data_IF_255147718437
#
_entry.id   IF_255147718437
#
_cell.length_a   1.000
_cell.length_b   1.000
_cell.length_c   1.000
_cell.angle_alpha   90.00
_cell.angle_beta   90.00
_cell.angle_gamma   90.00
#
_symmetry.space_group_name_H-M   'P 1'
#
loop_
_entity.id
_entity.type
_entity.pdbx_description
1 polymer ?
#
# COMPACT_ATOMS: atom_id res chain seq x y z
N UNK A 1 -23.40 10.67 4.60
CA UNK A 1 -23.00 10.00 3.22
C UNK A 1 -22.13 8.59 3.51
N UNK A 2 -21.56 7.39 3.40
CA UNK A 2 -20.95 6.21 3.57
C UNK A 2 -19.59 6.84 3.17
N UNK A 3 -18.84 7.03 4.16
CA UNK A 3 -17.55 6.83 3.81
C UNK A 3 -16.95 5.78 2.75
N UNK A 4 -15.54 6.01 2.25
CA UNK A 4 -15.19 5.35 1.23
C UNK A 4 -14.98 4.17 2.16
N UNK A 5 -14.12 3.91 3.35
CA UNK A 5 -13.67 2.99 4.17
C UNK A 5 -14.93 2.27 4.23
N UNK A 6 -16.20 2.61 4.75
CA UNK A 6 -17.17 1.54 4.75
C UNK A 6 -17.86 0.49 3.72
N UNK A 7 -17.23 1.37 2.28
CA UNK A 7 -17.98 0.92 0.88
C UNK A 7 -16.73 -0.32 0.64
N UNK A 8 -15.48 -0.19 1.46
CA UNK A 8 -14.01 -0.82 1.43
C UNK A 8 -14.75 -2.12 2.43
N UNK A 9 -14.96 -1.86 3.11
CA UNK A 9 -15.34 -2.89 4.33
C UNK A 9 -16.93 -3.86 4.03
N UNK A 10 -18.08 -3.29 3.07
CA UNK A 10 -18.67 -3.65 2.91
C UNK A 10 -18.53 -4.68 1.31
N UNK A 11 -17.76 -4.30 0.67
CA UNK A 11 -16.74 -4.88 -0.77
C UNK A 11 -15.92 -5.95 -0.10
N UNK A 12 -14.90 -6.15 1.16
CA UNK A 12 -14.28 -7.17 1.42
C UNK A 12 -15.25 -8.56 1.77
N UNK A 13 -16.09 -8.04 2.47
CA UNK A 13 -17.09 -8.82 3.64
C UNK A 13 -18.03 -9.52 1.93
N UNK A 14 -18.51 -9.04 1.14
CA UNK A 14 -18.97 -9.72 0.12
C UNK A 14 -18.22 -10.65 -0.60
N UNK A 15 -16.23 -10.51 -0.77
CA UNK A 15 -15.80 -10.90 -1.22
C UNK A 15 -15.03 -12.13 -0.50
N UNK A 16 -15.51 -11.84 0.93
CA UNK A 16 -15.38 -12.79 1.93
C UNK A 16 -16.56 -14.11 1.65
N UNK A 17 -17.85 -13.40 1.52
CA UNK A 17 -19.27 -14.81 1.65
C UNK A 17 -18.83 -14.96 -0.08
N UNK A 18 -18.80 -14.32 -0.90
CA UNK A 18 -19.38 -14.98 -2.31
C UNK A 18 -18.19 -15.23 -3.20
N UNK A 19 -17.19 -14.27 -2.62
CA UNK A 19 -15.85 -14.45 -4.36
C UNK A 19 -15.80 -13.03 -4.54
N UNK A 20 -14.93 -12.81 -5.26
CA UNK A 20 -14.18 -11.22 -5.91
C UNK A 20 -15.65 -11.47 -7.33
N UNK A 21 -15.81 -12.42 -7.33
CA UNK A 21 -16.64 -12.65 -8.60
C UNK A 21 -18.19 -12.59 -8.53
N UNK A 22 -18.57 -13.69 -7.60
CA UNK A 22 -20.16 -13.61 -6.64
C UNK A 22 -20.32 -12.54 -6.27
N UNK A 23 -20.39 -10.83 -6.70
CA UNK A 23 -20.97 -9.87 -6.02
C UNK A 23 -20.90 -9.15 -7.27
N UNK A 24 -21.98 -7.94 -7.84
CA UNK A 24 -22.56 -6.89 -8.14
C UNK A 24 -21.97 -5.66 -7.84
N UNK A 25 -21.31 -4.48 -8.27
CA UNK A 25 -21.34 -3.07 -8.41
C UNK A 25 -22.84 -2.32 -7.64
N UNK A 26 -23.94 -3.71 -8.10
CA UNK A 26 -25.47 -3.17 -7.72
C UNK A 26 -25.59 -3.44 -5.96
N UNK A 27 -25.26 -4.74 -5.95
CA UNK A 27 -25.42 -5.28 -4.76
C UNK A 27 -24.73 -4.41 -3.56
N UNK A 28 -23.58 -4.14 -3.87
CA UNK A 28 -22.54 -3.18 -3.09
C UNK A 28 -23.10 -2.04 -2.82
N UNK A 29 -23.77 -1.59 -3.96
CA UNK A 29 -24.36 -0.06 -3.68
C UNK A 29 -25.81 -0.52 -2.65
N UNK A 30 -26.59 -1.17 -2.95
CA UNK A 30 -27.42 -1.39 -1.96
C UNK A 30 -26.97 -2.00 -0.35
N UNK A 31 -26.21 -2.85 -0.50
CA UNK A 31 -25.88 -3.32 1.17
C UNK A 31 -24.87 -2.08 1.75
N UNK A 32 -24.76 -0.85 0.98
CA UNK A 32 -24.04 0.24 1.76
C UNK A 32 -25.19 1.67 1.80
N UNK A 33 -26.61 1.13 1.07
CA UNK A 33 -27.26 1.51 1.41
C UNK A 33 -27.73 2.97 0.41
N UNK A 34 -27.20 2.98 -0.91
CA UNK A 34 -26.98 4.41 -1.52
C UNK A 34 -27.50 3.64 -3.37
N UNK A 35 -27.48 4.85 -3.89
CA UNK A 35 -27.78 4.51 -5.57
C UNK A 35 -26.21 3.95 -6.00
N UNK A 36 -26.37 2.91 -7.75
CA UNK A 36 -25.33 3.09 -7.94
C UNK A 36 -24.99 4.29 -8.49
N UNK A 37 -25.54 5.02 -8.82
CA UNK A 37 -24.65 6.42 -9.32
C UNK A 37 -24.08 6.91 -8.46
N UNK A 38 -24.80 6.86 -6.85
CA UNK A 38 -23.91 7.60 -6.10
C UNK A 38 -22.38 6.87 -5.70
N UNK A 39 -22.45 5.39 -5.77
CA UNK A 39 -21.29 4.87 -5.42
C UNK A 39 -19.96 5.14 -6.47
N UNK A 40 -20.21 4.96 -7.77
CA UNK A 40 -19.61 5.54 -8.38
C UNK A 40 -18.78 6.77 -8.58
N UNK A 41 -19.73 7.81 -7.64
CA UNK A 41 -19.25 8.79 -6.96
C UNK A 41 -17.87 9.19 -6.72
N UNK A 42 -17.92 7.35 -5.60
CA UNK A 42 -17.14 7.98 -4.42
C UNK A 42 -16.09 6.78 -5.27
N UNK A 43 -16.01 5.74 -6.02
CA UNK A 43 -15.55 4.42 -6.85
C UNK A 43 -15.70 4.08 -7.81
N UNK A 44 -14.39 4.10 -8.42
CA UNK A 44 -14.35 3.96 -9.63
C UNK A 44 -14.69 2.64 -10.19
N UNK A 45 -14.26 1.73 -9.56
CA UNK A 45 -14.57 0.42 -10.35
C UNK A 45 -14.39 -0.62 -8.93
N UNK A 46 -14.63 -2.09 -9.44
CA UNK A 46 -14.53 -3.11 -8.33
C UNK A 46 -13.67 -3.46 -7.59
N UNK A 47 -12.71 -3.24 -8.42
CA UNK A 47 -10.93 -3.47 -7.64
C UNK A 47 -11.38 -2.13 -6.93
N UNK A 48 -11.26 -0.65 -6.96
CA UNK A 48 -10.80 -0.16 -6.14
C UNK A 48 -11.89 -0.15 -5.20
N UNK A 49 -13.42 -0.92 -4.93
CA UNK A 49 -13.46 -0.89 -4.20
C UNK A 49 -13.48 -2.08 -3.04
N UNK A 50 -12.70 -2.81 -3.32
CA UNK A 50 -12.32 -4.14 -2.37
C UNK A 50 -10.58 -3.58 -1.78
N UNK A 51 -9.95 -3.39 -2.96
CA UNK A 51 -8.45 -2.80 -2.44
C UNK A 51 -8.22 -1.59 -2.36
N UNK A 52 -9.01 -0.62 -2.42
CA UNK A 52 -9.35 0.83 -2.18
C UNK A 52 -8.37 1.84 -3.70
N UNK A 53 -8.17 2.92 -3.89
CA UNK A 53 -7.24 3.43 -4.79
C UNK A 53 -6.02 2.38 -5.25
N UNK A 54 -5.85 2.53 -6.06
CA UNK A 54 -4.09 1.99 -6.75
C UNK A 54 -3.39 3.35 -6.08
N UNK A 55 -3.32 4.27 -6.21
CA UNK A 55 -2.60 5.15 -5.89
C UNK A 55 -3.33 6.45 -5.51
N UNK A 56 -3.53 7.14 -4.55
CA UNK A 56 -3.85 8.54 -3.93
C UNK A 56 -3.37 9.61 -4.85
N UNK A 57 -3.66 11.19 -5.21
CA UNK A 57 -2.96 12.10 -5.42
C UNK A 57 -1.62 12.55 -4.67
N UNK A 58 -2.08 12.17 -3.51
CA UNK A 58 -1.00 12.45 -2.38
C UNK A 58 -0.05 11.52 -2.35
N UNK A 59 0.27 10.23 -2.36
CA UNK A 59 1.03 9.59 -2.98
C UNK A 59 1.85 9.42 -4.11
N UNK A 60 1.23 9.73 -5.45
CA UNK A 60 1.66 10.53 -6.19
C UNK A 60 2.42 11.60 -6.47
N UNK A 61 2.08 12.63 -5.54
CA UNK A 61 2.77 14.13 -4.91
C UNK A 61 4.03 13.22 -4.52
N UNK A 62 4.08 13.12 -3.00
CA UNK A 62 4.77 12.32 -2.45
C UNK A 62 6.09 11.24 -3.50
N UNK A 63 6.09 10.21 -4.42
CA UNK A 63 6.48 10.08 -5.25
C UNK A 63 7.29 10.54 -6.42
N UNK A 64 6.38 12.02 -6.76
CA UNK A 64 7.48 13.24 -7.58
C UNK A 64 8.47 13.85 -6.80
N UNK A 65 7.87 13.79 -5.55
CA UNK A 65 9.22 14.83 -4.56
C UNK A 65 10.53 13.64 -4.67
N UNK A 66 10.14 12.57 -3.93
CA UNK A 66 10.75 11.87 -3.71
C UNK A 66 12.00 11.58 -5.39
N UNK A 67 11.56 11.54 -6.40
CA UNK A 67 12.35 11.43 -7.89
C UNK A 67 12.91 12.84 -8.25
N UNK A 68 12.64 13.98 -7.20
CA UNK A 68 13.15 15.18 -7.25
C UNK A 68 14.25 15.29 -6.34
N UNK A 69 14.47 14.02 -6.01
CA UNK A 69 15.49 14.23 -4.77
C UNK A 69 15.04 14.77 -3.42
N UNK A 70 14.07 15.12 -3.14
CA UNK A 70 13.28 16.06 -1.60
C UNK A 70 12.60 15.02 -0.86
N UNK A 71 13.03 15.85 0.50
CA UNK A 71 13.55 17.04 0.51
C UNK A 71 14.55 17.02 1.24
N UNK A 72 15.19 16.01 1.39
CA UNK A 72 16.45 15.93 2.27
C UNK A 72 17.75 15.90 1.79
N UNK A 73 17.35 15.17 0.32
CA UNK A 73 18.70 14.63 -0.91
C UNK A 73 18.98 13.51 -0.47
N UNK A 74 18.72 12.75 0.80
CA UNK A 74 18.98 11.35 1.14
C UNK A 74 18.43 10.90 0.37
N UNK A 75 18.12 9.48 0.16
CA UNK A 75 17.59 8.40 -0.52
C UNK A 75 16.89 8.22 0.27
N UNK A 76 17.21 7.72 1.42
CA UNK A 76 17.07 6.97 2.85
C UNK A 76 15.89 7.42 3.66
N UNK A 77 16.14 8.63 3.52
CA UNK A 77 15.71 9.75 4.31
C UNK A 77 13.78 10.04 3.30
N UNK A 78 14.52 10.59 2.91
CA UNK A 78 13.13 10.64 1.14
C UNK A 78 12.50 9.43 1.25
N UNK A 79 12.88 8.34 0.69
CA UNK A 79 11.87 7.26 1.08
C UNK A 79 11.11 6.87 2.38
N UNK A 80 12.07 7.15 3.22
CA UNK A 80 11.07 6.79 4.46
C UNK A 80 10.16 7.69 4.69
N UNK A 81 10.29 9.30 4.39
CA UNK A 81 9.18 10.36 4.33
C UNK A 81 7.99 9.57 3.51
N UNK A 82 8.27 9.29 2.03
CA UNK A 82 7.68 8.77 1.18
C UNK A 82 6.42 7.69 1.69
N UNK A 83 7.46 6.62 2.40
CA UNK A 83 6.25 5.69 2.86
C UNK A 83 5.78 5.77 4.54
N UNK A 84 5.91 6.92 4.88
CA UNK A 84 5.24 7.03 6.16
C UNK A 84 4.06 7.87 5.47
N UNK A 85 4.26 8.81 4.79
CA UNK A 85 3.05 9.90 3.79
C UNK A 85 1.65 8.86 3.54
N UNK A 86 2.38 7.79 2.92
CA UNK A 86 0.85 6.59 2.55
C UNK A 86 0.71 6.07 4.15
N UNK A 87 1.51 5.15 5.02
CA UNK A 87 0.71 4.78 5.82
C UNK A 87 0.13 6.14 6.89
N UNK A 88 0.25 7.05 7.07
CA UNK A 88 -0.09 8.00 8.11
C UNK A 88 -1.54 8.21 7.47
N UNK A 89 -1.80 7.85 5.83
CA UNK A 89 -3.31 8.42 5.35
C UNK A 89 -3.62 6.97 5.61
N UNK A 90 -3.41 5.93 5.86
CA UNK A 90 -4.36 4.85 5.46
C UNK A 90 -4.73 4.53 7.40
N UNK A 91 -3.55 4.92 8.11
CA UNK A 91 -3.52 4.40 9.53
C UNK A 91 -4.54 5.51 10.29
N UNK A 92 -5.00 6.81 9.66
CA UNK A 92 -6.13 8.03 10.33
C UNK A 92 -7.53 7.45 10.31
N UNK A 93 -7.81 6.53 9.20
CA UNK A 93 -8.63 6.07 8.96
C UNK A 93 -9.29 4.96 10.28
N UNK A 94 -10.72 5.29 10.61
CA UNK A 94 -11.04 4.33 12.27
C UNK A 94 -11.23 3.09 11.84
N UNK A 95 -11.28 2.49 10.15
CA UNK A 95 -11.64 1.61 9.78
C UNK A 95 -10.76 0.27 9.54
N UNK A 96 -9.05 1.48 9.80
CA UNK A 96 -8.04 0.43 8.87
C UNK A 96 -7.52 -0.77 9.84
N UNK A 97 -7.80 -0.61 10.81
CA UNK A 97 -7.76 -2.55 11.36
C UNK A 97 -8.57 -2.84 11.15
N UNK A 98 -9.93 -3.35 10.71
CA UNK A 98 -10.69 -3.74 10.34
C UNK A 98 -10.69 -4.06 8.64
N UNK A 99 -10.10 -3.08 7.80
CA UNK A 99 -10.13 -3.21 6.57
C UNK A 99 -8.78 -4.29 6.45
N UNK A 100 -7.68 -4.09 7.35
CA UNK A 100 -6.43 -5.04 7.06
C UNK A 100 -7.00 -5.96 7.17
N UNK A 101 -7.10 -6.83 8.08
CA UNK A 101 -8.13 -8.00 8.70
C UNK A 101 -8.77 -8.31 7.72
N UNK A 102 -10.07 -7.88 6.99
CA UNK A 102 -10.71 -8.24 6.06
C UNK A 102 -9.99 -8.39 5.04
N UNK A 103 -8.92 -7.65 4.19
CA UNK A 103 -8.16 -7.66 2.88
C UNK A 103 -7.07 -9.17 2.99
N UNK A 104 -6.89 -9.67 4.46
CA UNK A 104 -6.09 -10.75 4.70
C UNK A 104 -6.70 -11.87 4.53
N UNK A 105 -8.28 -11.88 5.07
CA UNK A 105 -8.68 -12.73 4.73
C UNK A 105 -9.58 -12.86 3.53
N UNK A 106 -9.73 -12.22 2.84
CA UNK A 106 -9.95 -11.72 1.70
C UNK A 106 -9.48 -12.65 0.19
N UNK A 107 -8.10 -12.50 0.43
CA UNK A 107 -6.51 -12.64 0.04
C UNK A 107 -6.38 -14.00 0.01
N UNK A 108 -6.68 -14.67 1.62
CA UNK A 108 -6.30 -16.17 1.74
C UNK A 108 -7.62 -16.91 0.99
N UNK A 109 -8.56 -16.36 1.01
CA UNK A 109 -9.98 -16.91 0.06
C UNK A 109 -10.11 -17.15 -1.20
N UNK A 110 -9.57 -15.99 -1.71
CA UNK A 110 -10.11 -15.78 -3.39
C UNK A 110 -8.40 -15.35 -3.87
N UNK A 111 -8.26 -16.70 -5.02
CA UNK A 111 -7.23 -16.75 -5.43
C UNK A 111 -6.98 -15.46 -6.99
N UNK A 112 -8.51 -15.02 -7.27
CA UNK A 112 -8.35 -13.84 -8.26
C UNK A 112 -8.13 -12.51 -7.61
N UNK A 113 -8.83 -12.36 -6.87
CA UNK A 113 -8.60 -10.85 -6.01
C UNK A 113 -6.75 -11.56 -5.25
N UNK A 114 -6.33 -12.06 -5.60
CA UNK A 114 -4.59 -12.67 -5.03
C UNK A 114 -3.97 -12.00 -5.92
N UNK A 115 -4.34 -12.68 -7.16
CA UNK A 115 -3.87 -12.00 -8.73
C UNK A 115 -3.60 -10.86 -8.89
N UNK A 116 -5.18 -10.11 -8.47
CA UNK A 116 -5.30 -8.71 -8.75
C UNK A 116 -4.37 -8.18 -7.96
N UNK A 117 -4.44 -8.37 -6.51
CA UNK A 117 -3.36 -7.76 -5.71
C UNK A 117 -2.07 -8.17 -6.05
N UNK A 118 -1.49 -8.93 -6.44
CA UNK A 118 -0.03 -8.88 -6.91
C UNK A 118 0.30 -8.46 -8.05
N UNK A 119 -1.07 -8.00 -9.40
CA UNK A 119 -0.13 -7.59 -10.16
C UNK A 119 -0.73 -5.46 -9.77
N UNK A 120 -1.27 -5.04 -8.94
CA UNK A 120 -1.46 -3.97 -8.45
C UNK A 120 0.33 -3.46 -8.06
N UNK A 121 0.28 -4.00 -6.92
CA UNK A 121 1.79 -4.43 -6.22
C UNK A 121 2.90 -3.98 -6.93
N UNK A 122 2.67 -4.94 -8.50
CA UNK A 122 4.07 -4.94 -9.20
C UNK A 122 3.96 -3.60 -9.98
N UNK A 123 2.88 -3.24 -10.42
CA UNK A 123 2.51 -1.78 -11.03
C UNK A 123 3.16 -0.52 -9.87
N UNK A 124 3.15 -0.60 -8.88
CA UNK A 124 3.45 0.28 -7.96
C UNK A 124 5.22 0.03 -7.44
N UNK A 125 5.19 -0.93 -7.38
CA UNK A 125 6.55 -1.09 -7.71
C UNK A 125 7.62 -0.91 -8.76
N UNK A 126 6.63 -0.91 -10.01
CA UNK A 126 7.59 -0.17 -11.12
C UNK A 126 7.53 1.05 -11.66
N UNK A 127 6.75 2.12 -10.54
CA UNK A 127 6.67 3.23 -10.13
C UNK A 127 7.85 3.57 -9.36
N UNK A 128 7.61 3.37 -8.39
CA UNK A 128 9.11 3.29 -7.29
C UNK A 128 10.49 3.03 -8.24
N UNK A 129 10.22 1.94 -9.14
CA UNK A 129 11.75 2.15 -9.74
C UNK A 129 11.99 3.17 -10.08
N UNK A 130 10.61 3.56 -11.36
CA UNK A 130 10.83 4.82 -12.16
C UNK A 130 11.15 6.18 -11.39
N UNK A 131 10.89 6.11 -10.29
CA UNK A 131 10.90 7.36 -9.42
C UNK A 131 12.35 7.11 -8.92
N UNK A 132 13.19 6.10 -8.40
CA UNK A 132 14.58 6.01 -8.08
C UNK A 132 15.49 5.90 -9.32
N UNK A 133 14.77 5.71 -10.56
CA UNK A 133 16.03 5.68 -11.46
C UNK A 133 15.79 7.58 -11.88
N UNK A 134 14.73 8.34 -12.20
CA UNK A 134 14.97 9.75 -12.31
C UNK A 134 15.62 10.53 -10.65
N UNK A 135 15.46 9.85 -10.17
CA UNK A 135 16.39 10.31 -8.46
C UNK A 135 17.35 10.36 -8.79
N UNK A 136 18.16 8.95 -9.14
CA UNK A 136 19.59 8.78 -9.43
C UNK A 136 20.33 8.96 -10.74
N UNK A 137 19.47 9.36 -11.55
CA UNK A 137 19.77 9.20 -13.04
C UNK A 137 20.57 8.12 -13.49
N UNK A 138 20.35 6.86 -12.87
CA UNK A 138 20.50 5.58 -13.19
C UNK A 138 19.59 5.42 -14.47
N UNK A 139 20.47 4.52 -15.29
CA UNK A 139 20.44 3.59 -16.30
C UNK A 139 19.45 2.33 -15.72
N UNK A 140 17.91 1.71 -16.87
CA UNK A 140 16.99 0.81 -16.29
C UNK A 140 18.46 -0.45 -16.12
N UNK A 141 19.27 -0.87 -16.75
CA UNK A 141 20.36 -1.72 -16.66
C UNK A 141 21.53 -1.60 -15.25
N UNK A 142 21.18 -0.34 -14.89
CA UNK A 142 22.38 0.05 -13.49
C UNK A 142 21.68 -1.60 -12.76
N UNK A 143 22.69 -2.10 -11.78
CA UNK A 143 22.89 -3.44 -11.21
C UNK A 143 22.06 -2.91 -9.46
N UNK A 144 22.40 -1.66 -9.45
CA UNK A 144 22.04 -0.98 -7.82
C UNK A 144 20.51 -0.85 -8.14
N UNK A 145 19.91 -0.65 -9.27
CA UNK A 145 18.31 -0.19 -9.24
C UNK A 145 17.80 -1.56 -9.01
N UNK A 146 17.65 -2.51 -8.91
CA UNK A 146 17.04 -3.86 -8.23
C UNK A 146 16.79 -3.97 -7.02
N UNK A 147 18.40 -3.79 -6.22
CA UNK A 147 18.29 -3.88 -5.16
C UNK A 147 17.79 -2.89 -3.76
N UNK A 148 17.99 -1.71 -4.55
CA UNK A 148 17.26 -0.52 -4.16
C UNK A 148 16.27 -0.37 -3.75
N UNK A 149 15.37 -0.77 -4.94
CA UNK A 149 13.76 -0.75 -4.60
C UNK A 149 13.70 -1.91 -3.95
N UNK A 150 14.03 -3.17 -3.69
CA UNK A 150 13.74 -4.10 -3.21
C UNK A 150 13.60 -3.80 -1.66
N UNK A 151 14.87 -3.22 -1.17
CA UNK A 151 15.07 -2.72 0.10
C UNK A 151 13.90 -1.76 0.12
N UNK A 152 13.52 -0.89 -0.22
CA UNK A 152 12.61 -0.08 0.03
C UNK A 152 11.33 -0.75 -0.03
N UNK A 153 10.78 -1.42 -0.88
CA UNK A 153 10.19 -2.43 -0.70
C UNK A 153 9.84 -3.04 0.68
N UNK A 154 10.66 -4.01 1.04
CA UNK A 154 10.72 -5.13 1.34
C UNK A 154 10.74 -3.70 3.12
N UNK A 155 11.49 -2.93 3.18
CA UNK A 155 11.07 -1.98 4.60
C UNK A 155 9.74 -2.07 4.91
N UNK A 156 8.93 -1.36 3.88
CA UNK A 156 7.74 -0.62 3.56
C UNK A 156 7.06 -2.12 4.22
N UNK A 157 7.11 -3.34 3.62
CA UNK A 157 6.16 -4.73 3.61
C UNK A 157 6.09 -4.68 5.25
N UNK A 158 7.77 -4.71 5.85
CA UNK A 158 8.31 -5.41 7.25
C UNK A 158 7.19 -4.36 8.17
N UNK A 159 7.85 -3.02 8.23
CA UNK A 159 7.03 -1.90 8.96
C UNK A 159 5.51 -2.15 9.06
N UNK A 160 4.73 -2.46 8.02
CA UNK A 160 3.18 -2.49 7.71
C UNK A 160 3.31 -3.60 8.77
N UNK A 161 3.74 -4.56 8.67
CA UNK A 161 3.22 -5.97 9.12
C UNK A 161 3.87 -5.78 10.42
N UNK A 162 4.69 -5.09 10.94
CA UNK A 162 5.20 -5.06 12.43
C UNK A 162 3.74 -3.75 13.19
N UNK A 163 3.95 -3.01 12.57
CA UNK A 163 2.70 -2.14 13.32
C UNK A 163 1.23 -2.82 13.01
N UNK A 164 0.63 -3.63 12.09
CA UNK A 164 -0.61 -4.53 11.97
C UNK A 164 -0.43 -5.52 14.00
N UNK A 165 0.55 -6.52 13.44
CA UNK A 165 0.87 -7.52 14.94
C UNK A 165 0.60 -6.62 15.59
N UNK A 166 1.69 -5.76 15.87
CA UNK A 166 1.31 -4.90 17.28
C UNK A 166 0.26 -4.02 17.76
N UNK A 167 -0.48 -3.96 17.26
CA UNK A 167 -1.65 -3.70 16.90
C UNK A 167 -1.58 -2.06 17.18
N UNK A 168 -0.90 -1.44 16.43
CA UNK A 168 0.13 0.24 16.50
C UNK A 168 0.78 0.24 17.97
N UNK A 169 0.64 -0.74 18.73
CA UNK A 169 1.64 -0.52 20.06
C UNK A 169 3.06 0.00 19.49
N UNK A 170 4.08 -0.12 18.40
CA UNK A 170 4.86 -0.15 17.69
C UNK A 170 4.51 1.47 16.68
N UNK A 171 4.97 2.58 16.81
CA UNK A 171 4.53 3.64 15.64
C UNK A 171 5.11 3.08 13.95
N UNK A 172 4.67 3.30 13.46
CA UNK A 172 5.31 2.92 12.33
C UNK A 172 6.68 3.22 11.77
N UNK A 173 6.69 4.65 12.11
CA UNK A 173 8.19 5.31 12.30
C UNK A 173 9.47 4.51 12.44
N UNK A 174 9.19 4.33 14.08
CA UNK A 174 9.74 3.24 14.27
C UNK A 174 10.21 1.78 13.83
N UNK A 175 8.60 1.50 13.56
CA UNK A 175 8.90 0.05 12.74
C UNK A 175 9.36 0.04 11.53
N UNK A 176 9.62 1.69 10.73
CA UNK A 176 10.24 1.41 9.20
C UNK A 176 12.11 1.57 9.64
N UNK A 177 12.22 2.50 10.16
CA UNK A 177 13.45 2.83 11.20
C UNK A 177 14.18 1.34 11.38
N UNK A 178 13.26 0.66 12.49
CA UNK A 178 13.89 -0.66 13.05
C UNK A 178 14.00 -1.51 11.88
N UNK A 179 13.25 -1.96 10.70
CA UNK A 179 13.51 -2.40 9.97
C UNK A 179 14.86 -2.30 8.72
N UNK A 180 14.72 -0.88 8.49
CA UNK A 180 16.27 -0.58 8.18
C UNK A 180 17.16 -0.57 9.38
N UNK A 181 17.18 -0.75 10.38
CA UNK A 181 18.79 -0.84 11.12
C UNK A 181 18.75 -2.08 11.15
N UNK A 182 17.63 -2.96 11.33
CA UNK A 182 18.10 -4.43 10.54
C UNK A 182 19.18 -5.17 9.44
N UNK A 183 18.13 -3.89 8.41
CA UNK A 183 19.03 -4.30 7.41
C UNK A 183 20.50 -4.21 7.20
N UNK A 184 20.82 -2.61 7.99
CA UNK A 184 22.48 -1.94 7.95
C UNK A 184 23.39 -3.18 8.87
N UNK A 185 22.38 -3.67 10.06
CA UNK A 185 23.10 -5.08 10.87
C UNK A 185 23.56 -5.79 10.40
N UNK A 186 22.50 -6.17 9.43
CA UNK A 186 22.82 -7.66 8.97
C UNK A 186 23.88 -7.58 7.67
N UNK A 187 24.24 -6.47 7.11
CA UNK A 187 24.73 -6.49 5.84
C UNK A 187 26.41 -5.48 6.56
N UNK A 188 26.16 -5.19 7.12
CA UNK A 188 27.89 -4.29 8.45
C UNK A 188 28.31 -5.25 9.38
N UNK A 189 27.85 -6.49 9.94
CA UNK A 189 27.91 -7.65 10.51
C UNK A 189 29.09 -8.14 9.28
N UNK A 190 30.13 -8.07 9.48
CA UNK A 190 31.43 -8.46 9.11
C UNK A 190 31.11 -10.15 9.65
N UNK A 191 30.80 -10.99 8.89
CA UNK A 191 30.82 -12.53 9.32
C UNK A 191 31.81 -12.80 10.20
N UNK A 192 31.97 -12.39 11.30
CA UNK A 192 33.15 -12.69 12.68
C UNK A 192 32.88 -14.05 12.29
#
# INVERSE_FOLDING_TARGET
MPRISKIRVAALNLVIENGYDGFTMEELAHKVGVSRRTLFNYIKDKESAVLGPEMSEEVENQLQNFAAGLPTGSLREDSELMAMAEFNRAVGDEFFPEISQLTAQALAKDTKLRALYCQRNSRIIQRVRQAVQAREGWKSSDPRLTPTVNIIHTQFVTAFETFVETRGGTSLADAFHNAGAIFEDYFNDELA
#
